data_IF_573935941249
#
_entry.id   IF_573935941249
#
_cell.length_a   1.000
_cell.length_b   1.000
_cell.length_c   1.000
_cell.angle_alpha   90.00
_cell.angle_beta   90.00
_cell.angle_gamma   90.00
#
_symmetry.space_group_name_H-M   'P 1'
#
loop_
_entity.id
_entity.type
_entity.pdbx_description
1 polymer ?
#
# COMPACT_ATOMS: atom_id res chain seq x y z
N UNK A 1 -18.17 -22.69 21.22
CA UNK A 1 -16.91 -22.27 22.19
C UNK A 1 -17.13 -20.53 21.93
N UNK A 2 -17.80 -20.01 22.40
CA UNK A 2 -17.71 -18.12 22.25
C UNK A 2 -16.41 -17.46 23.15
N UNK A 3 -14.85 -17.96 22.61
CA UNK A 3 -14.06 -17.27 22.44
C UNK A 3 -13.89 -16.10 22.51
N UNK A 4 -14.45 -15.09 23.13
CA UNK A 4 -13.87 -13.52 22.95
C UNK A 4 -13.17 -12.73 21.62
N UNK A 5 -14.45 -12.98 20.97
CA UNK A 5 -14.48 -11.98 19.76
C UNK A 5 -14.13 -10.99 19.63
N UNK A 6 -13.93 -10.22 20.75
CA UNK A 6 -13.44 -8.56 21.36
C UNK A 6 -11.75 -8.42 21.14
N UNK A 7 -10.99 -9.79 21.58
CA UNK A 7 -9.72 -9.99 21.87
C UNK A 7 -9.16 -9.57 20.12
N UNK A 8 -9.29 -10.58 19.28
CA UNK A 8 -8.76 -10.65 18.39
C UNK A 8 -9.38 -9.14 17.25
N UNK A 9 -10.56 -8.89 17.53
CA UNK A 9 -10.76 -7.62 16.95
C UNK A 9 -10.20 -6.40 17.61
N UNK A 10 -9.52 -6.00 18.29
CA UNK A 10 -9.19 -5.26 18.59
C UNK A 10 -7.42 -5.13 18.47
N UNK A 11 -7.23 -6.53 18.19
CA UNK A 11 -5.51 -6.76 17.58
C UNK A 11 -5.46 -6.50 16.25
N UNK A 12 -7.02 -6.85 15.33
CA UNK A 12 -6.65 -6.80 13.99
C UNK A 12 -7.09 -5.18 13.67
N UNK A 13 -7.66 -4.58 14.69
CA UNK A 13 -7.92 -3.10 14.52
C UNK A 13 -6.52 -2.51 14.23
N UNK A 14 -5.62 -2.78 15.61
CA UNK A 14 -4.76 -1.99 16.01
C UNK A 14 -3.69 -2.18 14.88
N UNK A 15 -3.19 -3.18 14.22
CA UNK A 15 -2.46 -3.89 13.46
C UNK A 15 -3.01 -2.48 11.91
N UNK A 16 -3.94 -2.83 11.52
CA UNK A 16 -4.43 -2.07 9.94
C UNK A 16 -4.50 -0.46 10.64
N UNK A 17 -4.83 -0.28 11.82
CA UNK A 17 -4.69 1.22 11.85
C UNK A 17 -3.05 1.82 11.58
N UNK A 18 -2.39 1.01 12.63
CA UNK A 18 -1.25 1.09 12.67
C UNK A 18 -0.56 1.19 11.16
N UNK A 19 -0.41 0.24 10.62
CA UNK A 19 -0.21 -0.20 9.17
C UNK A 19 -0.59 0.87 8.19
N UNK A 20 -1.50 1.25 8.09
CA UNK A 20 -2.23 2.28 7.04
C UNK A 20 -1.61 3.84 7.63
N UNK A 21 -1.65 4.06 8.64
CA UNK A 21 -1.04 5.04 9.11
C UNK A 21 0.46 5.31 8.59
N UNK A 22 1.18 4.69 9.04
CA UNK A 22 2.24 3.73 8.34
C UNK A 22 3.15 4.39 6.65
N UNK A 23 2.13 3.82 6.23
CA UNK A 23 1.99 3.51 4.96
C UNK A 23 2.21 5.06 4.32
N UNK A 24 0.54 5.68 4.32
CA UNK A 24 0.23 6.70 4.48
C UNK A 24 1.27 8.29 4.57
N UNK A 25 1.74 7.97 5.92
CA UNK A 25 2.36 8.81 6.62
C UNK A 25 3.78 8.76 5.53
N UNK A 26 4.11 7.69 5.53
CA UNK A 26 5.04 7.76 4.49
C UNK A 26 5.40 8.19 3.30
N UNK A 27 4.45 7.94 2.55
CA UNK A 27 4.07 8.50 1.15
C UNK A 27 3.87 9.81 1.08
N UNK A 28 2.89 10.58 2.30
CA UNK A 28 3.02 11.70 3.10
C UNK A 28 4.39 12.88 2.70
N UNK A 29 5.18 12.20 3.78
CA UNK A 29 6.24 12.79 4.32
C UNK A 29 7.02 13.17 3.00
N UNK A 30 6.97 11.84 2.05
CA UNK A 30 7.80 11.77 0.86
C UNK A 30 7.29 12.86 -0.06
N UNK A 31 6.16 12.63 -0.72
CA UNK A 31 5.90 14.47 -0.90
C UNK A 31 5.85 15.76 -0.68
N UNK A 32 5.62 15.64 0.93
CA UNK A 32 5.56 17.13 1.57
C UNK A 32 6.91 17.23 1.99
N UNK A 33 8.10 16.74 1.79
CA UNK A 33 9.02 17.03 2.42
C UNK A 33 8.31 16.84 4.16
N UNK A 34 10.07 16.76 5.06
CA UNK A 34 10.22 16.59 6.56
C UNK A 34 9.31 17.77 7.25
N UNK A 35 9.17 18.78 6.87
CA UNK A 35 8.97 20.21 7.38
C UNK A 35 7.74 20.34 7.45
N UNK A 36 7.04 18.86 7.29
CA UNK A 36 5.27 18.58 7.03
C UNK A 36 5.01 17.18 8.17
N UNK A 37 5.60 17.13 8.41
CA UNK A 37 5.89 15.80 8.97
C UNK A 37 4.59 15.49 10.13
N UNK A 38 4.30 16.56 11.34
CA UNK A 38 3.44 16.06 12.10
C UNK A 38 1.94 16.24 11.51
N UNK A 39 1.84 17.08 10.31
CA UNK A 39 0.41 17.28 9.43
C UNK A 39 -0.10 16.14 9.10
N UNK A 40 0.97 15.42 8.42
CA UNK A 40 0.99 13.94 7.87
C UNK A 40 0.95 12.70 8.79
N UNK A 41 1.34 12.90 9.56
CA UNK A 41 0.72 12.09 10.91
C UNK A 41 -0.73 12.20 11.28
N UNK A 42 -1.14 13.35 11.81
CA UNK A 42 -2.37 13.32 12.19
C UNK A 42 -3.26 12.87 11.05
N UNK A 43 -3.03 13.50 9.80
CA UNK A 43 -3.89 12.93 8.17
C UNK A 43 -4.23 11.79 8.23
N UNK A 44 -3.15 11.17 8.34
CA UNK A 44 -2.92 9.48 7.90
C UNK A 44 -3.34 8.64 9.25
N UNK A 45 -3.67 9.16 10.57
CA UNK A 45 -4.51 8.50 11.67
C UNK A 45 -5.67 8.44 11.09
N UNK A 46 -6.21 10.15 11.02
CA UNK A 46 -7.42 10.05 10.42
C UNK A 46 -8.06 9.59 9.26
N UNK A 47 -7.04 9.16 8.31
CA UNK A 47 -7.47 8.24 7.31
C UNK A 47 -7.50 7.11 7.40
N UNK A 48 -6.29 6.59 8.60
CA UNK A 48 -6.72 4.38 9.00
C UNK A 48 -8.06 4.24 9.60
N UNK A 49 -8.47 5.72 10.76
CA UNK A 49 -9.54 5.60 11.26
C UNK A 49 -10.79 5.64 10.33
N UNK A 50 -11.04 6.34 9.76
CA UNK A 50 -12.06 6.37 8.83
C UNK A 50 -11.74 5.21 7.65
N UNK A 51 -10.67 4.23 7.37
CA UNK A 51 -10.61 3.20 6.65
C UNK A 51 -11.54 2.17 7.87
N UNK A 52 -10.91 2.06 8.96
CA UNK A 52 -11.31 0.80 10.14
C UNK A 52 -12.50 1.05 9.63
N UNK A 53 -13.03 2.33 10.39
CA UNK A 53 -14.57 2.40 10.55
C UNK A 53 -15.52 1.78 9.47
N UNK A 54 -14.75 1.78 7.96
CA UNK A 54 -15.45 0.73 6.85
C UNK A 54 -14.82 -0.90 6.72
N UNK A 55 -13.85 -0.89 7.05
CA UNK A 55 -13.60 -2.46 7.50
C UNK A 55 -14.68 -3.30 8.86
N UNK A 56 -14.85 -2.54 9.69
CA UNK A 56 -15.55 -2.85 10.97
C UNK A 56 -17.42 -3.06 10.07
N UNK A 57 -17.52 -2.03 9.51
CA UNK A 57 -18.88 -2.36 8.85
C UNK A 57 -18.94 -3.79 7.87
N UNK A 58 -17.59 -3.74 7.41
CA UNK A 58 -17.55 -4.94 6.26
C UNK A 58 -17.43 -6.47 7.30
N UNK A 59 -17.00 -6.36 8.52
CA UNK A 59 -17.12 -7.71 9.11
C UNK A 59 -18.22 -7.75 9.99
N UNK A 60 -19.27 -6.58 10.11
CA UNK A 60 -20.88 -6.78 10.60
C UNK A 60 -21.33 -7.23 9.60
N UNK A 61 -21.03 -7.25 8.82
CA UNK A 61 -21.74 -7.51 7.56
C UNK A 61 -21.60 -9.06 7.24
N UNK A 62 -20.65 -9.35 7.00
CA UNK A 62 -20.21 -11.29 7.19
C UNK A 62 -20.36 -11.66 8.51
N UNK A 63 -20.60 -11.16 9.42
CA UNK A 63 -21.16 -11.53 10.89
C UNK A 63 -22.58 -11.74 10.83
N UNK A 64 -23.50 -11.33 9.83
CA UNK A 64 -25.08 -10.96 9.74
C UNK A 64 -25.30 -12.45 9.23
N UNK A 65 -24.35 -12.35 7.97
CA UNK A 65 -24.52 -13.27 6.77
C UNK A 65 -24.55 -14.63 7.93
N UNK A 66 -23.37 -14.53 8.26
CA UNK A 66 -23.19 -16.22 8.85
C UNK A 66 -24.06 -16.21 10.07
N UNK A 67 -24.88 -15.60 10.80
CA UNK A 67 -26.13 -15.19 11.31
C UNK A 67 -27.33 -15.98 10.52
N UNK A 68 -27.10 -15.46 9.44
CA UNK A 68 -28.65 -15.37 8.77
C UNK A 68 -28.67 -16.61 7.66
N UNK A 69 -27.41 -17.03 7.48
CA UNK A 69 -27.89 -18.41 6.29
C UNK A 69 -28.40 -19.70 6.89
N UNK A 70 -29.00 -19.71 5.96
CA UNK A 70 -29.93 -21.24 6.62
C UNK A 70 -28.79 -22.43 6.60
N UNK A 71 -29.04 -23.39 8.12
CA UNK A 71 -28.31 -24.12 8.59
C UNK A 71 -27.91 -25.37 7.16
N UNK A 72 -28.73 -25.59 6.04
CA UNK A 72 -29.51 -26.18 5.16
C UNK A 72 -28.46 -26.03 3.98
N UNK A 73 -28.46 -24.60 3.50
CA UNK A 73 -27.87 -24.10 2.29
C UNK A 73 -26.27 -24.05 2.27
N UNK A 74 -26.47 -24.53 1.08
CA UNK A 74 -24.92 -25.03 0.72
C UNK A 74 -24.47 -24.68 -0.24
N UNK A 75 -23.27 -24.11 -0.46
CA UNK A 75 -22.04 -23.37 -1.39
C UNK A 75 -21.17 -24.20 -2.16
N UNK A 76 -21.52 -24.16 -3.14
CA UNK A 76 -20.35 -25.35 -4.55
C UNK A 76 -19.15 -24.21 -4.45
N UNK A 77 -18.21 -25.35 -4.25
CA UNK A 77 -16.67 -24.88 -3.96
C UNK A 77 -16.28 -25.66 -5.50
N UNK A 78 -15.82 -24.66 -6.44
CA UNK A 78 -15.03 -24.69 -7.95
C UNK A 78 -13.56 -24.59 -7.73
N UNK A 79 -12.53 -24.85 -8.24
CA UNK A 79 -11.42 -24.66 -8.24
C UNK A 79 -10.74 -25.08 -9.68
N UNK A 80 -10.57 -24.25 -9.87
CA UNK A 80 -10.22 -23.83 -11.57
C UNK A 80 -11.42 -24.40 -12.77
N UNK A 81 -12.63 -24.22 -12.25
CA UNK A 81 -13.65 -24.22 -12.67
C UNK A 81 -14.38 -25.53 -12.87
N UNK A 82 -13.81 -26.35 -12.08
CA UNK A 82 -14.30 -27.66 -11.58
C UNK A 82 -14.65 -27.78 -9.94
N UNK A 83 -16.27 -28.26 -9.98
CA UNK A 83 -16.68 -28.41 -8.70
C UNK A 83 -15.68 -29.77 -8.19
N UNK A 84 -15.34 -29.47 -6.91
CA UNK A 84 -14.20 -30.40 -6.26
C UNK A 84 -15.00 -30.83 -4.63
N UNK A 85 -16.46 -29.87 -4.24
CA UNK A 85 -17.13 -29.88 -3.05
C UNK A 85 -18.18 -29.17 -2.90
N UNK A 86 -18.28 -29.33 -1.91
CA UNK A 86 -19.75 -28.23 -1.36
C UNK A 86 -19.47 -28.44 0.29
N UNK A 87 -19.60 -26.83 0.79
CA UNK A 87 -19.48 -26.66 2.11
C UNK A 87 -20.78 -25.93 2.57
N UNK A 88 -21.39 -25.91 3.88
CA UNK A 88 -22.29 -25.27 4.21
C UNK A 88 -22.13 -24.02 4.23
N UNK A 89 -23.09 -23.00 3.64
CA UNK A 89 -22.92 -21.27 3.44
C UNK A 89 -22.43 -20.53 4.72
N UNK A 90 -22.77 -21.37 5.99
CA UNK A 90 -22.57 -21.15 7.32
C UNK A 90 -20.79 -20.94 7.63
N UNK A 91 -20.44 -22.62 7.23
CA UNK A 91 -19.06 -22.68 7.38
C UNK A 91 -17.76 -21.46 6.65
N UNK A 92 -18.66 -21.53 5.35
CA UNK A 92 -17.88 -20.86 4.10
C UNK A 92 -17.78 -18.91 4.80
N UNK A 93 -19.13 -18.90 5.40
CA UNK A 93 -18.85 -17.20 6.42
C UNK A 93 -17.75 -17.41 7.64
N UNK A 94 -17.90 -18.42 8.01
CA UNK A 94 -16.99 -18.42 9.54
C UNK A 94 -15.97 -18.31 9.05
N UNK A 95 -15.25 -18.98 8.16
CA UNK A 95 -13.89 -19.15 7.27
C UNK A 95 -13.77 -17.93 6.80
N UNK A 96 -14.04 -16.84 6.39
CA UNK A 96 -14.66 -15.51 5.85
C UNK A 96 -14.01 -14.94 7.08
N UNK A 97 -15.03 -14.59 8.18
CA UNK A 97 -14.80 -14.34 9.06
C UNK A 97 -13.44 -14.26 10.13
N UNK A 98 -12.90 -15.59 10.32
CA UNK A 98 -11.87 -16.21 10.77
C UNK A 98 -10.80 -15.62 9.93
N UNK A 99 -10.50 -15.11 8.68
CA UNK A 99 -9.56 -14.78 8.08
C UNK A 99 -9.84 -12.89 8.31
N UNK A 100 -10.59 -12.57 8.05
CA UNK A 100 -11.49 -11.02 7.90
C UNK A 100 -10.42 -10.25 9.97
N UNK A 101 -10.60 -11.62 11.16
CA UNK A 101 -10.07 -10.95 12.11
C UNK A 101 -8.53 -11.73 12.59
N UNK A 102 -8.21 -12.45 11.82
CA UNK A 102 -6.23 -12.61 12.23
C UNK A 102 -5.52 -11.44 11.91
N UNK A 103 -4.67 -10.75 13.04
CA UNK A 103 -3.88 -10.06 12.95
C UNK A 103 -2.72 -9.89 12.10
N UNK A 104 -2.52 -11.21 12.29
CA UNK A 104 -1.41 -11.82 10.99
C UNK A 104 -1.33 -11.80 9.78
N UNK A 105 -2.32 -11.90 9.09
CA UNK A 105 -2.81 -11.36 7.32
C UNK A 105 -3.10 -9.55 7.42
N UNK A 106 -3.41 -9.03 8.15
CA UNK A 106 -2.77 -7.78 8.59
C UNK A 106 -1.37 -6.98 8.01
N UNK A 107 -0.77 -7.76 9.09
CA UNK A 107 0.74 -7.48 8.93
C UNK A 107 1.36 -8.08 7.85
N UNK A 108 1.13 -9.17 7.64
CA UNK A 108 1.82 -9.33 5.83
C UNK A 108 1.18 -8.75 4.96
N UNK A 109 -0.17 -8.15 4.82
CA UNK A 109 -0.62 -7.38 3.95
C UNK A 109 0.14 -6.42 3.91
N UNK A 110 0.53 -5.28 4.73
CA UNK A 110 1.40 -4.60 4.91
C UNK A 110 2.98 -4.63 4.95
N UNK A 111 3.57 -5.88 4.94
CA UNK A 111 4.70 -5.97 4.31
C UNK A 111 4.58 -6.37 2.81
N UNK A 112 3.82 -6.87 1.89
CA UNK A 112 3.67 -6.78 0.90
C UNK A 112 3.29 -5.46 0.38
N UNK A 113 2.60 -4.65 1.07
CA UNK A 113 2.83 -2.89 0.60
C UNK A 113 4.17 -2.48 0.73
N UNK A 114 4.11 -2.68 1.42
CA UNK A 114 5.81 -2.17 2.20
C UNK A 114 6.86 -2.53 1.22
N UNK A 115 6.75 -3.96 0.66
CA UNK A 115 7.96 -4.42 -0.09
C UNK A 115 7.44 -3.93 -1.51
N UNK A 116 6.27 -3.23 -1.82
CA UNK A 116 6.04 -2.39 -3.09
C UNK A 116 6.31 -1.22 -2.96
N UNK A 117 6.51 -0.84 -2.03
CA UNK A 117 6.61 0.84 -1.70
C UNK A 117 8.27 1.25 -1.99
N UNK A 118 8.94 0.01 -1.47
CA UNK A 118 10.56 -0.29 -1.77
C UNK A 118 10.81 -0.32 -3.04
N UNK A 119 10.20 -1.31 -3.78
CA UNK A 119 11.08 -1.55 -5.09
C UNK A 119 10.25 -0.16 -6.38
N UNK A 120 9.43 0.83 -5.47
CA UNK A 120 9.24 1.78 -6.01
C UNK A 120 9.88 3.07 -5.58
N UNK A 121 10.72 3.08 -4.54
CA UNK A 121 11.78 3.36 -3.70
C UNK A 121 13.22 3.33 -4.60
N UNK A 122 13.39 2.14 -5.29
CA UNK A 122 14.53 1.28 -5.72
C UNK A 122 14.68 1.86 -7.21
N UNK A 123 13.27 2.11 -8.01
CA UNK A 123 12.78 2.67 -9.44
C UNK A 123 13.29 3.85 -9.30
N UNK A 124 12.52 4.80 -8.40
CA UNK A 124 12.77 6.28 -8.36
C UNK A 124 14.70 6.74 -8.22
N UNK A 125 15.07 5.72 -7.44
CA UNK A 125 16.58 6.05 -7.29
C UNK A 125 17.47 6.33 -8.53
N UNK A 126 17.37 4.95 -9.68
CA UNK A 126 17.17 5.09 -10.72
C UNK A 126 17.00 6.29 -12.17
N UNK A 127 15.63 6.18 -12.09
CA UNK A 127 14.71 7.13 -12.75
C UNK A 127 14.97 8.26 -12.43
N UNK A 128 15.48 9.06 -11.40
CA UNK A 128 15.14 10.55 -10.90
C UNK A 128 16.69 11.10 -11.57
N UNK A 129 18.09 10.39 -11.20
CA UNK A 129 19.05 11.34 -12.02
C UNK A 129 18.58 11.09 -13.47
N UNK A 130 18.65 9.90 -13.81
CA UNK A 130 18.22 9.85 -15.19
C UNK A 130 17.63 10.70 -16.29
N UNK A 131 16.40 11.11 -15.67
CA UNK A 131 15.41 12.27 -15.89
C UNK A 131 16.25 13.74 -15.53
N UNK A 132 17.01 13.50 -14.42
CA UNK A 132 17.73 15.15 -14.45
C UNK A 132 19.01 15.52 -15.48
N UNK A 133 19.58 14.01 -16.05
CA UNK A 133 20.59 13.94 -16.77
C UNK A 133 20.18 14.69 -18.45
N UNK A 134 18.79 13.87 -18.65
CA UNK A 134 18.14 14.09 -20.02
C UNK A 134 17.43 15.62 -20.14
N UNK A 135 16.76 15.91 -18.81
CA UNK A 135 16.08 17.52 -18.86
C UNK A 135 17.61 18.34 -18.56
N UNK A 136 18.37 18.42 -18.25
CA UNK A 136 19.96 19.09 -18.82
C UNK A 136 20.03 19.04 -19.85
N UNK A 137 20.30 17.55 -20.69
CA UNK A 137 20.70 17.67 -22.13
C UNK A 137 19.90 18.04 -23.17
N UNK A 138 18.15 17.93 -22.91
CA UNK A 138 17.36 18.79 -23.88
C UNK A 138 17.43 20.10 -23.50
N UNK A 139 17.63 20.83 -22.54
CA UNK A 139 17.63 22.55 -22.29
C UNK A 139 18.69 22.90 -23.17
N UNK A 140 19.85 22.30 -23.03
CA UNK A 140 21.10 22.44 -23.36
C UNK A 140 21.30 22.26 -25.15
N UNK A 141 20.55 21.32 -25.71
CA UNK A 141 19.80 21.29 -27.04
C UNK A 141 19.15 22.19 -27.36
N UNK A 142 17.76 22.99 -26.63
CA UNK A 142 17.00 23.74 -26.77
C UNK A 142 17.24 25.16 -27.09
N UNK A 143 18.19 25.58 -25.77
CA UNK A 143 18.69 26.81 -25.65
C UNK A 143 19.87 26.67 -24.92
N UNK A 144 20.79 26.44 -25.38
CA UNK A 144 22.17 26.37 -24.43
C UNK A 144 22.38 27.98 -23.87
N UNK A 145 21.99 29.14 -24.47
CA UNK A 145 22.30 30.54 -23.51
C UNK A 145 21.54 30.59 -22.40
N UNK A 146 20.35 30.34 -22.10
CA UNK A 146 19.82 29.93 -21.19
C UNK A 146 20.16 28.96 -20.21
N UNK A 147 20.50 27.79 -20.45
CA UNK A 147 21.50 26.96 -19.81
C UNK A 147 22.62 26.98 -19.61
N UNK A 148 23.25 28.04 -19.85
CA UNK A 148 24.46 28.50 -19.30
C UNK A 148 24.49 29.94 -18.51
N UNK A 149 23.44 30.30 -18.71
CA UNK A 149 23.18 31.87 -18.15
C UNK A 149 22.73 31.26 -16.61
N UNK A 150 21.76 30.12 -16.70
CA UNK A 150 21.30 29.77 -15.68
C UNK A 150 22.25 28.85 -14.55
N UNK A 151 23.60 28.37 -15.05
CA UNK A 151 24.62 27.58 -14.36
C UNK A 151 25.73 29.24 -13.91
N UNK A 152 25.96 30.21 -14.36
CA UNK A 152 26.55 31.29 -13.83
C UNK A 152 25.69 32.04 -12.66
N UNK A 153 24.42 31.69 -12.89
CA UNK A 153 23.71 32.51 -11.85
C UNK A 153 23.83 31.32 -10.50
N UNK A 154 23.73 30.03 -11.01
CA UNK A 154 23.80 29.38 -9.18
C UNK A 154 25.41 29.25 -9.20
N UNK A 155 26.06 29.33 -9.80
CA UNK A 155 27.51 29.59 -9.50
C UNK A 155 27.91 30.95 -8.48
N UNK A 156 27.41 31.74 -9.16
CA UNK A 156 27.52 33.50 -8.27
C UNK A 156 26.64 33.04 -6.96
N UNK A 157 25.74 32.61 -7.06
CA UNK A 157 24.75 32.45 -5.77
C UNK A 157 25.06 31.31 -4.51
N UNK A 158 25.83 31.01 -5.12
CA UNK A 158 26.88 29.31 -4.21
C UNK A 158 28.02 30.56 -3.53
N UNK A 159 28.85 31.18 -4.22
CA UNK A 159 29.45 31.69 -4.13
C UNK A 159 29.34 33.45 -3.29
N UNK A 160 28.59 33.98 -3.28
CA UNK A 160 28.32 35.07 -2.76
C UNK A 160 27.71 34.29 -1.13
N UNK A 161 26.60 32.80 -1.06
CA UNK A 161 26.39 32.69 0.08
C UNK A 161 26.94 32.26 0.67
N UNK A 162 28.28 31.46 0.28
CA UNK A 162 29.69 31.33 0.85
C UNK A 162 30.41 32.22 1.23
N UNK A 163 30.36 33.27 1.03
CA UNK A 163 31.18 34.38 1.24
C UNK A 163 30.27 35.44 3.11
N UNK A 164 29.21 34.66 3.07
CA UNK A 164 28.32 35.25 4.13
C UNK A 164 27.87 34.13 5.02
N UNK A 165 28.43 32.86 4.86
CA UNK A 165 27.97 31.99 6.22
C UNK A 165 26.57 31.27 5.79
N UNK A 166 25.69 31.82 5.05
CA UNK A 166 24.90 31.21 5.00
C UNK A 166 24.42 30.22 3.81
N UNK A 167 25.69 29.42 3.75
CA UNK A 167 26.09 28.22 3.01
C UNK A 167 24.93 26.98 3.62
N UNK A 168 24.39 26.84 4.70
CA UNK A 168 23.50 25.49 5.73
C UNK A 168 22.09 25.89 5.10
N UNK A 169 21.38 27.03 4.95
CA UNK A 169 20.30 27.46 4.73
C UNK A 169 20.10 26.94 3.14
N UNK A 170 21.33 26.94 1.81
CA UNK A 170 21.08 26.57 0.94
C UNK A 170 20.98 25.19 0.76
N UNK A 171 21.83 24.52 1.20
CA UNK A 171 22.14 23.25 1.54
C UNK A 171 20.58 22.66 1.99
N UNK A 172 19.49 22.94 2.63
CA UNK A 172 18.54 23.00 2.97
C UNK A 172 17.58 22.87 2.67
N UNK A 173 17.47 24.24 2.01
CA UNK A 173 15.97 24.56 0.77
C UNK A 173 16.97 23.54 -0.77
N UNK A 174 18.09 23.30 -0.95
CA UNK A 174 17.86 22.37 -1.98
C UNK A 174 17.94 20.65 -1.86
N UNK A 175 18.32 20.55 -0.65
CA UNK A 175 17.96 19.23 -0.08
C UNK A 175 16.75 18.86 0.31
N UNK A 176 15.55 19.99 0.53
CA UNK A 176 14.16 19.90 0.43
C UNK A 176 13.55 19.96 -0.90
N UNK A 177 13.84 20.42 -1.55
CA UNK A 177 13.77 20.58 -3.08
C UNK A 177 13.96 19.22 -4.04
N UNK A 178 14.79 18.85 -3.44
CA UNK A 178 15.73 17.34 -4.23
C UNK A 178 14.52 16.43 -3.72
N UNK A 179 14.36 16.47 -2.21
CA UNK A 179 13.52 15.77 -1.64
C UNK A 179 11.93 15.42 -2.00
N UNK A 180 11.23 16.26 -2.37
CA UNK A 180 9.93 16.49 -2.85
C UNK A 180 10.01 16.22 -4.55
N UNK A 181 10.56 16.89 -4.85
CA UNK A 181 10.91 15.73 -6.52
C UNK A 181 11.27 14.31 -6.81
N UNK A 182 12.42 13.86 -6.04
CA UNK A 182 12.41 12.12 -5.78
C UNK A 182 11.26 11.86 -5.33
N UNK A 183 10.33 12.25 -4.27
CA UNK A 183 9.02 11.84 -3.65
C UNK A 183 8.09 11.72 -4.94
N UNK A 184 7.68 12.92 -5.25
CA UNK A 184 7.00 12.91 -6.55
C UNK A 184 7.26 11.73 -7.46
N UNK A 185 8.66 11.20 -7.98
CA UNK A 185 8.88 10.21 -8.75
C UNK A 185 8.68 8.98 -8.26
N UNK A 186 9.34 9.00 -6.94
CA UNK A 186 8.84 7.63 -6.43
C UNK A 186 7.06 7.29 -5.98
N UNK A 187 6.82 8.42 -5.56
CA UNK A 187 4.69 8.29 -6.05
C UNK A 187 4.19 7.97 -7.21
N UNK A 188 4.85 8.35 -8.55
CA UNK A 188 4.75 8.07 -9.58
C UNK A 188 5.21 6.61 -10.23
N UNK A 189 6.35 6.10 -9.55
CA UNK A 189 7.13 4.38 -10.28
C UNK A 189 6.12 3.37 -9.38
N UNK A 190 5.59 4.23 -8.00
CA UNK A 190 4.79 2.72 -7.30
C UNK A 190 3.70 2.66 -7.70
N UNK A 191 2.90 4.07 -8.18
CA UNK A 191 1.45 4.23 -8.82
C UNK A 191 1.66 3.80 -10.20
N UNK A 192 2.74 3.58 -10.82
CA UNK A 192 2.69 2.57 -12.46
C UNK A 192 3.02 1.33 -12.02
N UNK A 193 3.89 0.77 -11.45
CA UNK A 193 3.66 -0.40 -10.69
C UNK A 193 2.41 -1.24 -10.25
N UNK A 194 1.80 -0.06 -9.70
CA UNK A 194 0.46 -0.43 -8.64
C UNK A 194 -0.78 -0.90 -10.24
N UNK A 195 -0.72 -0.35 -10.87
CA UNK A 195 -1.81 -0.15 -12.44
C UNK A 195 -0.91 -1.49 -13.07
N UNK A 196 -0.21 -1.59 -13.74
CA UNK A 196 0.52 -2.16 -14.61
C UNK A 196 0.49 -3.93 -14.14
N UNK A 197 1.10 -3.92 -12.81
CA UNK A 197 0.69 -5.43 -12.37
C UNK A 197 0.26 -5.64 -11.37
N UNK A 198 -0.90 -5.19 -10.77
CA UNK A 198 -1.59 -5.48 -9.30
C UNK A 198 -1.62 -6.63 -9.02
N UNK A 199 -1.62 -7.62 -9.64
CA UNK A 199 -1.71 -8.98 -8.33
C UNK A 199 -0.42 -9.81 -8.78
N UNK A 200 1.05 -8.37 -8.89
CA UNK A 200 2.18 -9.03 -8.60
C UNK A 200 3.03 -8.30 -6.98
N UNK A 201 2.62 -7.20 -7.39
CA UNK A 201 2.81 -5.93 -6.28
C UNK A 201 1.62 -5.75 -5.24
N UNK A 202 0.31 -6.08 -5.61
CA UNK A 202 -0.85 -6.10 -4.42
C UNK A 202 -1.62 -7.48 -4.38
N UNK A 203 -0.56 -8.55 -4.28
CA UNK A 203 -1.72 -10.32 -4.03
C UNK A 203 -2.18 -9.46 -2.69
N UNK A 204 -3.36 -9.72 -3.03
CA UNK A 204 -4.47 -9.88 -2.14
C UNK A 204 -3.96 -11.16 -1.34
N UNK A 205 -3.81 -10.69 -0.02
CA UNK A 205 -3.43 -12.37 1.15
C UNK A 205 -4.31 -12.47 1.69
N UNK A 206 -5.79 -11.67 1.94
CA UNK A 206 -6.89 -12.35 2.41
C UNK A 206 -8.07 -13.50 1.70
N UNK A 207 -7.77 -12.38 0.29
CA UNK A 207 -8.14 -13.70 -0.50
C UNK A 207 -7.42 -15.18 -0.77
N UNK A 208 -6.15 -14.72 -0.59
CA UNK A 208 -5.25 -16.41 -1.02
C UNK A 208 -5.39 -17.27 0.57
N UNK A 209 -5.31 -16.79 1.07
CA UNK A 209 -5.21 -17.46 2.69
C UNK A 209 -6.78 -18.08 2.93
N UNK A 210 -8.00 -17.33 2.53
CA UNK A 210 -9.30 -17.74 2.42
C UNK A 210 -9.55 -19.15 1.52
N UNK A 211 -8.93 -18.79 0.39
CA UNK A 211 -8.77 -19.95 -1.06
C UNK A 211 -8.04 -21.30 -0.27
N UNK A 212 -6.95 -20.74 0.41
CA UNK A 212 -6.33 -22.36 1.39
C UNK A 212 -6.87 -22.62 2.28
N UNK A 213 -7.51 -21.83 3.32
CA UNK A 213 -8.63 -22.72 4.37
C UNK A 213 -9.85 -23.58 3.03
N UNK A 214 -10.14 -22.90 2.64
CA UNK A 214 -11.73 -23.51 1.84
C UNK A 214 -10.79 -24.90 0.91
N UNK A 215 -9.88 -24.85 0.37
CA UNK A 215 -9.05 -26.13 -0.24
C UNK A 215 -9.02 -27.35 0.93
N UNK A 216 -7.84 -26.81 1.70
CA UNK A 216 -8.30 -27.81 3.33
C UNK A 216 -9.44 -28.49 3.64
N UNK A 217 -10.38 -27.65 3.61
CA UNK A 217 -11.95 -28.13 3.76
C UNK A 217 -12.45 -29.44 3.11
N UNK A 218 -12.07 -29.12 2.22
CA UNK A 218 -12.60 -29.35 0.63
C UNK A 218 -11.54 -31.02 0.82
N UNK A 219 -10.67 -31.00 0.81
CA UNK A 219 -9.18 -31.91 0.87
C UNK A 219 -8.71 -31.65 -0.86
N UNK A 220 -8.85 -30.41 -1.33
CA UNK A 220 -8.04 -30.77 -2.57
C UNK A 220 -6.90 -29.86 -2.57
N UNK A 221 -5.72 -31.12 -3.24
CA UNK A 221 -4.28 -31.27 -3.10
C UNK A 221 -4.16 -30.05 -4.24
N UNK A 222 -4.74 -29.72 -5.47
CA UNK A 222 -4.68 -28.67 -6.64
C UNK A 222 -4.89 -27.64 -6.20
N UNK A 223 -3.47 -26.43 -6.76
CA UNK A 223 -4.13 -25.26 -6.85
C UNK A 223 -4.58 -24.88 -7.62
N UNK A 224 -5.08 -23.41 -7.42
CA UNK A 224 -5.68 -22.97 -8.50
C UNK A 224 -7.06 -21.66 -7.96
N UNK A 225 -7.62 -21.03 -8.46
CA UNK A 225 -8.89 -20.18 -8.49
C UNK A 225 -9.80 -20.80 -8.15
N UNK A 226 -9.93 -20.74 -6.71
CA UNK A 226 -11.61 -20.94 -5.86
C UNK A 226 -12.28 -20.21 -6.41
N UNK A 227 -13.38 -20.56 -6.96
CA UNK A 227 -14.82 -20.00 -6.76
C UNK A 227 -15.77 -20.52 -5.74
N UNK A 228 -16.71 -19.80 -4.97
CA UNK A 228 -17.93 -20.23 -4.08
C UNK A 228 -19.61 -19.82 -5.37
N UNK A 229 -19.67 -20.92 -5.31
CA UNK A 229 -21.63 -20.10 -5.96
C UNK A 229 -22.12 -20.46 -5.15
N UNK A 230 -23.40 -19.88 -5.17
CA UNK A 230 -24.37 -20.13 -4.28
C UNK A 230 -25.45 -21.30 -5.45
N UNK A 231 -25.69 -22.84 -4.73
CA UNK A 231 -26.41 -23.72 -5.06
C UNK A 231 -27.31 -23.05 -6.41
#
# INVERSE_FOLDING_TARGET
MILSLSHPRILGSLAFVTGVTSIVWCLFVGWSGPSNAYTGAILALAFALALDFGRRKKIAEIERDAESDDPTSVRQILVNGVQVGTLPAREVAELKLGVALDPAIYVSQFLVVGRTLLYGALLAFVIAPLLAIWAVLINLWIDPHHTAQTALILSRTVQSLTNHGQVLDMFDSIAEATARCAGGIWMLATSSIAILSPANYFPNVFRRRFHFLLRQCVNCAADGATQVRTH
#
